data_IF_633741126606
#
_entry.id   IF_633741126606
#
_cell.length_a   1.000
_cell.length_b   1.000
_cell.length_c   1.000
_cell.angle_alpha   90.00
_cell.angle_beta   90.00
_cell.angle_gamma   90.00
#
_symmetry.space_group_name_H-M   'P 1'
#
loop_
_entity.id
_entity.type
_entity.pdbx_description
1 polymer ?
#
# COMPACT_ATOMS: atom_id res chain seq x y z
N UNK A 1 23.17 30.72 -24.62
CA UNK A 1 22.32 30.45 -23.90
C UNK A 1 21.62 29.13 -24.43
N UNK A 2 21.57 28.01 -23.62
CA UNK A 2 20.66 27.01 -23.78
C UNK A 2 19.58 26.49 -23.64
N UNK A 3 19.04 27.00 -25.17
CA UNK A 3 17.69 26.56 -25.55
C UNK A 3 17.09 25.70 -25.65
N UNK A 4 15.63 24.95 -25.14
CA UNK A 4 14.90 23.65 -25.27
C UNK A 4 14.56 23.81 -27.26
N UNK A 5 14.70 22.71 -27.46
CA UNK A 5 14.48 23.20 -29.57
C UNK A 5 15.25 23.02 -30.02
N UNK A 6 16.33 23.25 -29.57
CA UNK A 6 17.99 22.76 -30.50
C UNK A 6 18.71 21.70 -29.44
N UNK A 7 18.73 20.55 -30.48
CA UNK A 7 19.07 19.74 -29.82
C UNK A 7 20.71 19.59 -29.35
N UNK A 8 21.09 20.91 -30.23
CA UNK A 8 23.08 21.05 -29.81
C UNK A 8 22.67 21.64 -28.24
N UNK A 9 21.75 22.59 -28.06
CA UNK A 9 22.17 23.62 -27.04
C UNK A 9 21.78 22.42 -25.46
N UNK A 10 20.79 21.14 -25.77
CA UNK A 10 20.57 20.45 -24.32
C UNK A 10 21.59 19.09 -24.33
N UNK A 11 22.40 18.79 -25.62
CA UNK A 11 23.59 18.14 -26.38
C UNK A 11 24.56 18.82 -24.67
N UNK A 12 24.49 20.31 -25.06
CA UNK A 12 25.84 20.82 -24.49
C UNK A 12 25.99 21.40 -23.10
N UNK A 13 24.46 21.46 -22.69
CA UNK A 13 24.56 21.30 -21.05
C UNK A 13 24.52 19.82 -20.66
N UNK A 14 24.21 19.00 -21.24
CA UNK A 14 24.03 17.90 -20.68
C UNK A 14 25.61 17.29 -20.60
N UNK A 15 26.47 17.73 -21.29
CA UNK A 15 28.19 17.57 -21.37
C UNK A 15 28.80 18.30 -20.55
N UNK A 16 28.08 19.52 -20.60
CA UNK A 16 28.82 20.54 -19.66
C UNK A 16 28.45 20.11 -18.15
N UNK A 17 27.39 19.82 -17.90
CA UNK A 17 26.86 19.77 -16.48
C UNK A 17 26.78 18.35 -15.70
N UNK A 18 27.51 17.79 -14.96
CA UNK A 18 27.44 16.51 -14.02
C UNK A 18 26.80 16.06 -13.29
N UNK A 19 25.21 17.68 -13.12
CA UNK A 19 23.84 16.94 -12.66
C UNK A 19 23.17 15.81 -13.50
N UNK A 20 22.82 15.13 -12.74
CA UNK A 20 21.57 13.80 -13.65
C UNK A 20 20.09 14.41 -14.05
N UNK A 21 20.25 15.50 -13.60
CA UNK A 21 18.88 16.51 -14.07
C UNK A 21 19.03 17.58 -14.58
N UNK A 22 17.72 17.79 -15.50
CA UNK A 22 17.96 19.59 -15.98
C UNK A 22 16.80 20.44 -15.16
N UNK A 23 17.20 21.70 -14.97
CA UNK A 23 16.33 22.67 -14.90
C UNK A 23 15.55 23.66 -15.57
N UNK A 24 14.48 23.13 -16.07
CA UNK A 24 13.84 23.88 -17.01
C UNK A 24 12.86 25.22 -16.56
N UNK A 25 13.34 26.23 -17.19
CA UNK A 25 13.33 27.66 -17.65
C UNK A 25 12.22 28.06 -18.42
N UNK A 26 11.60 29.24 -18.27
CA UNK A 26 10.81 29.76 -19.41
C UNK A 26 11.26 30.66 -20.47
N UNK A 27 11.82 31.53 -19.64
CA UNK A 27 12.99 32.25 -20.61
C UNK A 27 14.60 32.25 -20.62
N UNK A 28 14.87 32.69 -21.43
CA UNK A 28 16.46 32.40 -21.80
C UNK A 28 17.14 32.88 -20.61
N UNK A 29 16.52 34.30 -20.13
CA UNK A 29 17.46 35.30 -19.20
C UNK A 29 17.62 34.46 -18.11
N UNK A 30 16.46 33.76 -17.29
CA UNK A 30 16.52 32.49 -16.31
C UNK A 30 17.58 31.83 -16.47
N UNK A 31 17.83 31.31 -17.68
CA UNK A 31 18.82 30.10 -17.64
C UNK A 31 20.01 31.27 -18.15
N UNK A 32 20.29 32.12 -18.41
CA UNK A 32 21.66 33.20 -18.78
C UNK A 32 21.95 32.96 -17.07
N UNK A 33 21.00 33.91 -16.55
CA UNK A 33 21.08 34.15 -14.43
C UNK A 33 21.73 32.66 -13.82
N UNK A 34 20.94 31.43 -14.00
CA UNK A 34 21.66 30.54 -13.73
C UNK A 34 22.69 29.98 -14.12
N UNK A 35 22.92 29.54 -15.12
CA UNK A 35 24.58 29.60 -16.00
C UNK A 35 25.67 30.46 -15.54
N UNK A 36 25.08 32.23 -15.18
CA UNK A 36 26.31 32.80 -14.40
C UNK A 36 26.93 32.18 -12.81
N UNK A 37 25.57 31.70 -12.10
CA UNK A 37 25.42 31.21 -10.71
C UNK A 37 25.66 30.46 -10.45
N UNK A 38 26.35 29.13 -11.70
CA UNK A 38 26.67 27.75 -11.32
C UNK A 38 26.06 26.71 -11.90
N UNK A 39 24.80 26.88 -12.48
CA UNK A 39 23.98 26.13 -12.31
C UNK A 39 23.95 25.29 -14.13
N UNK A 40 24.94 25.31 -14.47
CA UNK A 40 24.89 25.04 -16.08
C UNK A 40 24.06 23.82 -16.78
N UNK A 41 23.20 23.03 -15.66
CA UNK A 41 22.26 22.33 -16.37
C UNK A 41 20.85 23.09 -16.22
N UNK A 42 20.62 24.25 -16.58
CA UNK A 42 19.42 24.90 -16.91
C UNK A 42 19.25 25.17 -18.56
N UNK A 43 17.90 24.82 -18.75
CA UNK A 43 17.76 25.31 -20.47
C UNK A 43 16.06 25.42 -20.26
N UNK A 44 15.60 26.06 -21.06
CA UNK A 44 14.46 27.12 -21.66
C UNK A 44 13.33 26.51 -22.57
N UNK A 45 12.13 26.66 -22.45
CA UNK A 45 11.38 26.54 -23.76
C UNK A 45 10.98 27.44 -24.27
N UNK A 46 11.81 28.62 -24.37
CA UNK A 46 11.43 29.64 -24.94
C UNK A 46 10.47 29.89 -25.59
N UNK A 47 9.85 30.46 -24.78
CA UNK A 47 8.07 31.44 -25.23
C UNK A 47 7.32 30.09 -26.27
N UNK A 48 7.38 29.29 -25.79
CA UNK A 48 6.29 27.98 -26.80
C UNK A 48 5.98 27.04 -25.30
N UNK A 49 5.00 26.58 -25.48
CA UNK A 49 4.52 25.44 -23.81
C UNK A 49 5.80 24.29 -24.41
N UNK A 50 5.92 23.47 -22.98
CA UNK A 50 6.61 22.10 -23.70
C UNK A 50 5.84 21.00 -24.16
N UNK A 51 6.64 20.65 -25.09
CA UNK A 51 5.84 19.70 -26.02
C UNK A 51 6.20 17.95 -26.16
N UNK A 52 5.51 17.53 -26.26
CA UNK A 52 5.84 15.87 -26.25
C UNK A 52 7.51 15.85 -27.06
N UNK A 53 7.88 16.46 -28.14
CA UNK A 53 8.49 16.26 -28.69
C UNK A 53 9.74 16.70 -27.79
N UNK A 54 10.00 17.84 -27.14
CA UNK A 54 11.07 18.60 -26.41
C UNK A 54 11.09 17.31 -25.24
N UNK A 55 10.13 16.84 -24.71
CA UNK A 55 10.19 15.74 -23.70
C UNK A 55 11.14 14.99 -24.01
N UNK A 56 10.83 14.20 -25.55
CA UNK A 56 11.14 12.81 -25.72
C UNK A 56 12.83 13.04 -26.14
N UNK A 57 13.09 14.41 -26.46
CA UNK A 57 14.83 15.25 -26.50
C UNK A 57 14.92 15.05 -24.99
N UNK A 58 14.77 15.64 -24.28
CA UNK A 58 14.88 15.65 -22.65
C UNK A 58 15.05 14.35 -22.20
N UNK A 59 14.24 13.56 -22.36
CA UNK A 59 14.85 11.67 -22.10
C UNK A 59 15.59 11.36 -22.17
N UNK A 60 16.38 11.58 -23.44
CA UNK A 60 17.58 11.16 -24.04
C UNK A 60 18.92 11.46 -23.65
N UNK A 61 18.99 12.79 -22.43
CA UNK A 61 19.95 12.90 -21.42
C UNK A 61 19.51 12.92 -19.96
N UNK A 62 18.38 13.27 -19.07
CA UNK A 62 18.10 13.03 -18.22
C UNK A 62 16.91 12.32 -18.04
N UNK A 63 16.86 11.64 -16.34
CA UNK A 63 15.27 10.97 -16.59
C UNK A 63 14.51 12.05 -15.34
N UNK A 64 15.12 12.82 -14.70
CA UNK A 64 14.23 14.31 -13.81
C UNK A 64 14.95 15.89 -14.11
N UNK A 65 13.74 16.63 -14.60
CA UNK A 65 13.55 17.51 -14.31
C UNK A 65 13.03 18.11 -13.36
N UNK A 66 13.27 19.51 -13.42
CA UNK A 66 13.27 20.69 -12.31
C UNK A 66 12.27 21.42 -12.77
N UNK A 67 11.40 21.57 -12.45
CA UNK A 67 10.40 22.84 -13.30
C UNK A 67 10.71 24.04 -12.51
N UNK A 68 11.03 24.86 -13.16
CA UNK A 68 11.74 26.30 -12.67
C UNK A 68 10.65 27.27 -13.21
N UNK A 69 9.71 27.34 -13.19
CA UNK A 69 8.55 28.36 -14.04
C UNK A 69 8.64 29.49 -13.37
N UNK A 70 7.79 30.40 -13.50
CA UNK A 70 7.31 31.81 -13.33
C UNK A 70 6.46 31.73 -12.31
N UNK A 71 6.44 32.26 -10.95
CA UNK A 71 5.71 32.23 -9.69
C UNK A 71 4.52 32.80 -10.03
N UNK A 72 3.98 33.01 -10.83
CA UNK A 72 2.68 33.78 -10.98
C UNK A 72 1.72 32.70 -11.85
N UNK A 73 0.16 32.53 -11.92
CA UNK A 73 -0.82 32.04 -12.42
C UNK A 73 0.03 31.74 -13.95
N UNK A 74 0.23 32.56 -14.69
CA UNK A 74 0.43 31.82 -16.02
C UNK A 74 1.85 30.74 -15.68
N UNK A 75 3.04 31.13 -15.28
CA UNK A 75 3.95 30.32 -14.92
C UNK A 75 3.73 28.68 -14.06
N UNK A 76 2.60 28.84 -13.12
CA UNK A 76 1.61 27.51 -12.29
C UNK A 76 0.90 26.87 -13.69
N UNK A 77 0.19 27.44 -14.51
CA UNK A 77 -0.51 27.09 -15.75
C UNK A 77 0.48 26.28 -16.64
N UNK A 78 1.48 26.58 -16.70
CA UNK A 78 3.01 26.13 -18.05
C UNK A 78 2.96 24.86 -17.09
N UNK A 79 3.75 25.00 -15.72
CA UNK A 79 4.10 23.44 -14.59
C UNK A 79 2.91 22.99 -14.88
N UNK A 80 1.93 22.92 -14.67
CA UNK A 80 0.96 21.85 -14.60
C UNK A 80 0.63 21.12 -16.22
N UNK A 81 0.98 22.20 -17.19
CA UNK A 81 1.05 21.74 -18.54
C UNK A 81 1.95 20.77 -18.88
N UNK A 82 3.42 21.02 -17.70
CA UNK A 82 4.73 19.97 -18.05
C UNK A 82 4.37 18.50 -17.92
N UNK A 83 3.69 18.71 -16.30
CA UNK A 83 3.99 17.75 -15.13
C UNK A 83 3.46 16.29 -16.57
N UNK A 84 1.97 16.14 -17.20
CA UNK A 84 1.84 15.12 -17.50
C UNK A 84 2.59 14.82 -18.73
N UNK A 85 2.90 15.90 -19.42
CA UNK A 85 4.07 15.74 -20.63
C UNK A 85 5.30 14.60 -20.34
N UNK A 86 5.87 15.60 -19.39
CA UNK A 86 6.78 15.02 -18.55
C UNK A 86 6.61 13.37 -18.20
N UNK A 87 5.95 13.23 -17.59
CA UNK A 87 5.26 11.90 -17.26
C UNK A 87 5.38 10.63 -18.10
N UNK A 88 4.49 11.08 -19.12
CA UNK A 88 4.65 9.96 -20.25
C UNK A 88 6.11 10.06 -21.10
N UNK A 89 6.58 11.15 -21.40
CA UNK A 89 7.83 10.49 -21.75
C UNK A 89 8.59 9.92 -20.81
N UNK A 90 8.46 9.10 -19.72
CA UNK A 90 8.87 8.98 -18.61
C UNK A 90 10.14 9.99 -18.33
N UNK A 91 9.63 10.95 -18.08
CA UNK A 91 10.48 11.76 -16.52
C UNK A 91 9.86 12.04 -15.52
N UNK A 92 10.86 12.17 -14.32
CA UNK A 92 10.15 12.52 -13.15
C UNK A 92 10.28 14.22 -13.23
N UNK A 93 8.90 14.93 -12.87
CA UNK A 93 9.06 16.25 -12.64
C UNK A 93 9.15 16.98 -11.28
N UNK A 94 9.78 17.23 -10.83
CA UNK A 94 9.55 18.57 -9.42
C UNK A 94 9.20 19.98 -10.16
N UNK A 95 8.51 20.84 -9.20
CA UNK A 95 8.12 22.01 -8.81
C UNK A 95 9.20 22.71 -7.99
N UNK A 96 10.16 23.67 -8.60
CA UNK A 96 11.09 24.34 -7.80
C UNK A 96 9.70 25.83 -7.54
N UNK A 97 9.29 26.16 -6.00
CA UNK A 97 8.99 27.43 -5.72
C UNK A 97 10.12 28.71 -5.27
N UNK A 98 9.97 29.54 -5.86
CA UNK A 98 10.77 30.32 -5.53
C UNK A 98 10.25 32.14 -5.17
N UNK A 99 8.65 31.44 -4.33
CA UNK A 99 8.35 32.70 -3.65
C UNK A 99 9.15 33.24 -2.41
N UNK A 100 9.58 34.47 -2.03
CA UNK A 100 8.25 35.72 -2.60
C UNK A 100 8.85 36.16 -4.06
N UNK A 101 9.35 35.53 -4.67
CA UNK A 101 10.27 35.95 -6.05
C UNK A 101 9.54 35.97 -7.04
N UNK A 102 9.32 36.28 -8.24
CA UNK A 102 8.85 35.91 -9.11
C UNK A 102 9.67 34.86 -10.38
N UNK A 103 10.49 34.74 -10.71
CA UNK A 103 11.49 33.95 -11.28
C UNK A 103 13.17 33.60 -11.08
N UNK A 104 13.79 32.84 -11.73
CA UNK A 104 14.21 32.34 -11.40
C UNK A 104 15.93 33.56 -11.45
N UNK A 105 15.63 34.70 -12.32
CA UNK A 105 16.57 35.58 -12.15
C UNK A 105 16.33 36.53 -10.93
N UNK A 106 15.27 36.72 -10.60
CA UNK A 106 14.58 37.54 -9.58
C UNK A 106 15.39 37.11 -8.04
N UNK A 107 15.41 35.79 -8.04
CA UNK A 107 15.56 35.21 -7.03
C UNK A 107 16.93 34.85 -6.96
N UNK A 108 17.87 34.86 -7.84
CA UNK A 108 19.47 34.47 -7.28
C UNK A 108 19.98 35.76 -7.47
N UNK A 109 19.54 36.90 -8.03
CA UNK A 109 20.16 38.01 -7.58
C UNK A 109 19.57 38.77 -6.25
N UNK A 110 18.75 38.27 -5.74
CA UNK A 110 18.23 38.15 -4.20
C UNK A 110 19.25 37.69 -2.96
N UNK A 111 18.66 36.52 -3.46
CA UNK A 111 19.51 35.62 -2.44
C UNK A 111 20.37 35.01 -2.59
N UNK A 112 21.12 34.45 -4.08
CA UNK A 112 22.03 33.33 -4.29
C UNK A 112 22.13 32.41 -5.18
N UNK A 113 22.76 31.75 -5.25
CA UNK A 113 22.88 30.34 -5.53
C UNK A 113 22.71 29.39 -4.29
N UNK A 114 23.39 29.35 -2.67
CA UNK A 114 23.29 28.50 -2.51
C UNK A 114 21.50 28.47 -1.27
N UNK A 115 20.85 29.58 -1.53
CA UNK A 115 19.46 29.17 -0.94
C UNK A 115 18.56 28.90 -2.69
N UNK A 116 19.11 29.07 -3.93
CA UNK A 116 18.26 28.59 -5.40
C UNK A 116 18.98 27.05 -4.95
N UNK A 117 19.88 26.68 -3.99
CA UNK A 117 20.32 25.22 -4.26
C UNK A 117 18.83 24.29 -3.38
N UNK A 118 18.81 24.98 -2.13
CA UNK A 118 17.67 24.81 -0.80
C UNK A 118 16.81 24.64 -1.65
N UNK A 119 16.37 25.66 -2.55
CA UNK A 119 15.07 25.61 -3.21
C UNK A 119 14.79 24.14 -4.24
N UNK A 120 15.73 24.20 -4.71
CA UNK A 120 15.89 22.46 -5.63
C UNK A 120 15.91 21.31 -4.88
N UNK A 121 16.26 21.00 -3.52
CA UNK A 121 16.57 19.90 -2.48
C UNK A 121 15.11 19.66 -2.04
N UNK A 122 13.99 21.40 -1.80
CA UNK A 122 12.83 21.48 -1.42
C UNK A 122 11.81 21.07 -2.43
N UNK A 123 12.02 20.75 -3.85
CA UNK A 123 11.56 20.95 -4.86
C UNK A 123 10.45 19.69 -4.45
N UNK A 124 9.39 19.86 -5.23
CA UNK A 124 7.87 19.07 -4.74
C UNK A 124 7.15 18.07 -6.04
N UNK A 125 7.15 17.28 -5.62
CA UNK A 125 7.15 16.43 -6.87
C UNK A 125 5.88 17.03 -7.42
N UNK A 126 5.97 16.87 -9.03
CA UNK A 126 4.94 17.15 -9.96
C UNK A 126 3.43 17.14 -9.78
N UNK A 127 3.00 15.70 -9.64
CA UNK A 127 1.76 15.62 -9.71
C UNK A 127 1.32 15.86 -7.68
N UNK A 128 2.09 15.93 -6.89
CA UNK A 128 1.56 16.12 -6.07
C UNK A 128 1.34 17.94 -5.77
N UNK A 129 2.24 18.42 -6.48
CA UNK A 129 2.27 19.90 -6.91
C UNK A 129 0.52 20.30 -7.80
N UNK A 130 0.30 19.41 -8.68
CA UNK A 130 -0.74 19.38 -8.78
C UNK A 130 -2.41 19.53 -8.46
N UNK A 131 -1.92 18.33 -7.55
CA UNK A 131 -3.04 18.14 -6.44
C UNK A 131 -2.98 19.07 -5.53
N UNK A 132 -1.98 20.17 -5.03
CA UNK A 132 -2.28 21.49 -4.39
C UNK A 132 -3.11 22.34 -4.83
N UNK A 133 -2.56 22.62 -6.17
CA UNK A 133 -3.49 23.33 -7.21
C UNK A 133 -4.90 23.19 -7.86
N UNK A 134 -4.89 21.89 -7.48
CA UNK A 134 -6.11 21.50 -7.17
C UNK A 134 -7.16 21.69 -6.49
N UNK A 135 -6.61 21.24 -5.18
CA UNK A 135 -7.16 21.32 -3.87
C UNK A 135 -7.72 22.78 -3.64
N UNK A 136 -7.07 23.99 -4.17
CA UNK A 136 -7.69 25.25 -4.20
C UNK A 136 -8.76 25.68 -4.86
N UNK A 137 -9.17 24.69 -5.53
CA UNK A 137 -10.62 24.66 -6.42
C UNK A 137 -12.14 23.97 -6.05
N UNK A 138 -11.08 23.47 -4.58
CA UNK A 138 -12.47 22.91 -3.80
C UNK A 138 -12.44 23.55 -2.71
N UNK A 139 -13.64 23.63 -1.86
CA UNK A 139 -14.26 23.76 -0.56
C UNK A 139 -13.72 22.60 0.48
N UNK A 140 -12.36 22.74 1.15
CA UNK A 140 -12.08 21.24 1.37
C UNK A 140 -12.65 20.98 3.17
N UNK A 141 -13.64 22.55 3.68
CA UNK A 141 -13.90 22.13 4.85
C UNK A 141 -15.53 21.64 5.14
N UNK A 142 -16.17 21.62 3.25
CA UNK A 142 -17.20 21.23 3.39
C UNK A 142 -17.17 19.22 2.51
N UNK A 143 -17.54 18.58 3.59
CA UNK A 143 -17.83 16.82 3.14
C UNK A 143 -18.28 16.67 1.48
N UNK A 144 -18.97 17.28 1.18
CA UNK A 144 -19.13 17.66 -0.52
C UNK A 144 -18.02 17.90 -1.45
N UNK A 145 -17.35 18.86 -0.96
CA UNK A 145 -16.24 19.77 -1.71
C UNK A 145 -15.21 18.46 -1.35
N UNK A 146 -14.99 17.84 -0.24
CA UNK A 146 -13.57 16.94 -0.04
C UNK A 146 -13.92 15.85 -0.90
N UNK A 147 -15.23 15.27 -1.15
CA UNK A 147 -15.44 14.13 -1.78
C UNK A 147 -15.30 14.36 -3.25
N UNK A 148 -15.76 15.51 -3.98
CA UNK A 148 -15.56 16.42 -5.11
C UNK A 148 -13.73 16.46 -5.52
N UNK A 149 -13.37 16.56 -4.42
CA UNK A 149 -11.96 16.63 -5.00
C UNK A 149 -11.31 15.30 -4.68
N UNK A 150 -11.65 14.45 -3.92
CA UNK A 150 -10.75 13.22 -4.11
C UNK A 150 -11.67 12.39 -5.08
N UNK A 151 -12.81 12.45 -5.70
CA UNK A 151 -12.96 11.85 -6.82
C UNK A 151 -11.96 12.43 -7.89
N UNK A 152 -11.72 13.66 -8.24
CA UNK A 152 -10.80 14.29 -9.36
C UNK A 152 -9.63 13.87 -8.97
N UNK A 153 -9.00 13.41 -7.80
CA UNK A 153 -7.55 13.16 -7.25
C UNK A 153 -7.29 11.68 -7.67
N UNK A 154 -8.98 11.31 -7.79
CA UNK A 154 -9.27 9.81 -8.54
C UNK A 154 -8.85 9.47 -9.55
N UNK A 155 -9.75 10.21 -10.48
CA UNK A 155 -9.13 10.33 -11.99
C UNK A 155 -8.39 10.22 -12.26
N UNK A 156 -7.10 11.30 -11.84
CA UNK A 156 -5.45 11.63 -11.68
C UNK A 156 -4.42 10.33 -11.75
N UNK A 157 -5.29 9.28 -10.43
CA UNK A 157 -4.64 8.35 -10.37
C UNK A 157 -4.52 7.08 -10.90
N UNK A 158 -5.83 7.41 -11.84
CA UNK A 158 -5.71 6.10 -12.92
C UNK A 158 -4.90 6.40 -14.45
N UNK A 159 -4.62 7.64 -13.95
CA UNK A 159 -3.53 7.91 -15.85
C UNK A 159 -2.39 7.56 -15.50
N UNK A 160 -2.01 6.70 -14.00
CA UNK A 160 -0.95 6.29 -14.12
C UNK A 160 -1.07 4.32 -14.57
N UNK A 161 -0.35 3.99 -15.65
CA UNK A 161 -0.67 3.03 -16.21
C UNK A 161 -0.37 1.56 -15.36
N UNK A 162 1.45 2.24 -14.60
CA UNK A 162 1.76 1.30 -13.82
C UNK A 162 1.51 1.06 -12.27
N UNK A 163 0.64 -0.31 -12.26
CA UNK A 163 -0.06 -0.40 -11.02
C UNK A 163 1.05 -0.09 -9.38
N UNK A 164 2.11 -0.67 -9.60
CA UNK A 164 3.15 0.04 -8.42
C UNK A 164 3.46 1.36 -8.45
N UNK A 165 3.54 1.96 -9.18
CA UNK A 165 3.58 3.74 -9.26
C UNK A 165 2.25 3.98 -8.65
N UNK A 166 1.10 3.78 -9.74
CA UNK A 166 0.01 4.02 -8.91
C UNK A 166 -0.46 4.19 -7.63
N UNK A 167 0.26 2.93 -6.71
CA UNK A 167 -0.12 2.66 -5.58
C UNK A 167 0.68 3.43 -4.95
N UNK A 168 1.93 3.55 -5.20
CA UNK A 168 3.33 4.48 -4.42
C UNK A 168 2.22 5.78 -4.26
N UNK A 169 1.85 6.10 -5.26
CA UNK A 169 0.90 7.64 -5.40
C UNK A 169 -0.32 7.42 -4.84
N UNK A 170 -0.83 6.48 -4.48
CA UNK A 170 -2.16 6.59 -3.52
C UNK A 170 -1.76 6.77 -2.17
N UNK A 171 -0.46 6.16 -1.90
CA UNK A 171 0.00 5.93 -0.26
C UNK A 171 0.67 7.36 0.04
N UNK A 172 1.09 7.99 -0.91
CA UNK A 172 1.41 9.59 -1.08
C UNK A 172 0.21 10.55 -0.48
N UNK A 173 -0.62 10.20 -1.54
CA UNK A 173 -1.90 11.12 -1.57
C UNK A 173 -2.84 10.81 -0.15
N UNK A 174 -3.02 9.64 0.16
CA UNK A 174 -3.30 9.44 1.21
C UNK A 174 -2.40 9.65 2.62
N UNK A 175 -1.90 9.97 2.41
CA UNK A 175 -0.67 10.82 4.05
C UNK A 175 -0.98 12.19 4.03
N UNK A 176 -0.48 12.69 2.61
CA UNK A 176 -0.43 13.77 2.72
C UNK A 176 -1.64 15.15 3.23
N UNK A 177 -2.84 14.22 2.72
CA UNK A 177 -4.11 14.31 3.40
C UNK A 177 -4.88 14.14 4.10
N UNK A 178 -4.31 13.48 4.90
CA UNK A 178 -4.99 12.20 5.77
C UNK A 178 -6.12 11.61 5.58
N UNK A 179 -6.15 10.98 4.57
CA UNK A 179 -7.73 10.37 4.08
C UNK A 179 -7.08 8.75 4.69
N UNK A 180 -8.52 7.66 4.91
CA UNK A 180 -7.67 6.00 4.40
C UNK A 180 -7.39 5.64 3.15
N UNK A 181 -6.22 5.43 3.07
CA UNK A 181 -5.61 4.21 1.90
C UNK A 181 -6.54 3.74 1.13
N UNK A 182 -7.14 2.82 2.21
CA UNK A 182 -7.98 1.86 1.65
C UNK A 182 -9.77 2.68 1.10
N UNK A 183 -10.07 3.64 1.50
CA UNK A 183 -11.18 4.14 1.25
C UNK A 183 -10.70 5.29 -0.68
N UNK A 184 -9.36 5.75 -0.83
CA UNK A 184 -9.21 6.02 -2.11
C UNK A 184 -8.87 5.16 -2.45
N UNK A 185 -8.22 4.05 -2.59
CA UNK A 185 -8.37 2.82 -3.54
C UNK A 185 -9.22 2.48 -3.71
N UNK A 186 -10.44 1.87 -3.09
CA UNK A 186 -11.70 1.90 -3.14
C UNK A 186 -12.29 2.92 -4.12
N UNK A 187 -12.11 4.30 -4.04
CA UNK A 187 -12.44 5.00 -5.28
C UNK A 187 -12.16 5.09 -6.72
N UNK A 188 -10.71 4.62 -6.74
CA UNK A 188 -9.97 4.24 -8.08
C UNK A 188 -10.44 3.41 -8.42
N UNK A 189 -10.67 2.66 -7.83
CA UNK A 189 -11.08 1.01 -8.17
C UNK A 189 -12.65 1.20 -9.21
N UNK A 190 -13.32 2.04 -8.70
CA UNK A 190 -14.53 2.23 -8.78
C UNK A 190 -14.60 2.74 -9.99
N UNK A 191 -13.69 3.60 -9.65
CA UNK A 191 -13.47 4.85 -11.26
C UNK A 191 -12.69 4.33 -12.83
N UNK A 192 -12.04 3.28 -11.92
CA UNK A 192 -11.53 2.51 -13.46
C UNK A 192 -12.58 1.77 -14.12
N UNK A 193 -13.45 1.11 -13.06
CA UNK A 193 -14.74 0.11 -13.57
C UNK A 193 -15.62 1.20 -14.54
N UNK A 194 -15.83 2.27 -14.17
CA UNK A 194 -17.22 2.94 -14.94
C UNK A 194 -16.52 3.90 -16.36
N UNK A 195 -14.77 3.87 -15.77
CA UNK A 195 -13.97 4.54 -17.33
C UNK A 195 -13.96 3.65 -17.99
N UNK A 196 -14.29 2.21 -17.99
CA UNK A 196 -13.75 1.06 -18.90
C UNK A 196 -12.53 0.59 -19.12
N UNK A 197 -11.73 1.28 -18.60
CA UNK A 197 -10.32 1.19 -18.25
C UNK A 197 -9.86 -0.20 -17.30
N UNK A 198 -10.84 -0.71 -16.65
CA UNK A 198 -11.23 -1.98 -16.13
C UNK A 198 -12.29 -2.71 -16.96
N UNK A 199 -11.74 -3.62 -17.36
CA UNK A 199 -13.51 -4.98 -17.68
C UNK A 199 -13.55 -4.43 -16.03
N UNK A 200 -14.88 -4.44 -16.08
CA UNK A 200 -15.97 -5.35 -15.28
C UNK A 200 -14.92 -6.16 -14.61
N UNK A 201 -13.98 -6.43 -14.16
CA UNK A 201 -14.02 -7.84 -13.77
C UNK A 201 -15.04 -7.93 -12.95
N UNK A 202 -16.13 -8.76 -13.45
CA UNK A 202 -17.17 -8.59 -13.15
C UNK A 202 -16.89 -8.73 -11.12
N UNK A 203 -17.67 -7.51 -11.23
CA UNK A 203 -17.25 -7.11 -8.98
C UNK A 203 -17.61 -8.79 -9.13
N UNK A 204 -16.32 -9.73 -8.68
CA UNK A 204 -16.49 -10.77 -7.98
C UNK A 204 -17.66 -10.03 -7.02
N UNK A 205 -18.80 -10.21 -7.66
CA UNK A 205 -19.78 -9.60 -6.67
C UNK A 205 -20.13 -9.87 -4.85
N UNK A 206 -19.33 -8.68 -4.70
CA UNK A 206 -18.85 -8.45 -3.53
C UNK A 206 -19.38 -9.59 -2.91
N UNK A 207 -18.59 -10.44 -3.27
CA UNK A 207 -18.42 -11.62 -2.64
C UNK A 207 -18.58 -11.81 -1.56
N UNK A 208 -19.87 -11.83 -0.94
CA UNK A 208 -19.49 -11.94 0.63
C UNK A 208 -18.77 -13.00 0.50
N UNK A 209 -17.58 -13.63 -0.46
CA UNK A 209 -16.90 -14.64 -0.52
C UNK A 209 -15.45 -14.10 -0.77
N UNK A 210 -15.40 -12.86 -1.35
CA UNK A 210 -13.95 -11.88 -1.20
C UNK A 210 -13.24 -11.64 0.40
N UNK A 211 -14.58 -11.28 0.93
CA UNK A 211 -14.26 -10.94 2.70
C UNK A 211 -14.63 -12.53 3.47
N UNK A 212 -15.27 -13.31 3.11
CA UNK A 212 -15.25 -14.12 3.53
C UNK A 212 -14.01 -15.26 3.13
N UNK A 213 -13.62 -15.29 1.70
CA UNK A 213 -12.18 -15.88 1.17
C UNK A 213 -10.97 -15.55 1.84
N UNK A 214 -10.66 -14.32 2.05
CA UNK A 214 -9.73 -13.40 3.15
C UNK A 214 -10.04 -13.89 4.58
N UNK A 215 -11.13 -13.91 5.05
CA UNK A 215 -11.56 -14.17 6.44
C UNK A 215 -11.17 -15.73 6.41
N UNK A 216 -11.24 -16.55 5.54
CA UNK A 216 -11.42 -17.76 5.61
C UNK A 216 -9.59 -18.13 5.45
N UNK A 217 -8.92 -17.64 4.71
CA UNK A 217 -7.67 -17.27 4.49
C UNK A 217 -6.90 -17.47 5.67
N UNK A 218 -8.05 -15.93 6.34
CA UNK A 218 -7.16 -15.34 8.03
C UNK A 218 -6.94 -16.55 8.91
N UNK A 219 -8.58 -17.28 8.76
CA UNK A 219 -8.78 -18.33 9.63
C UNK A 219 -8.01 -19.38 9.59
N UNK A 220 -7.62 -20.36 8.47
CA UNK A 220 -6.87 -21.07 8.15
C UNK A 220 -5.50 -21.28 8.33
N UNK A 221 -4.80 -19.88 8.52
CA UNK A 221 -3.83 -19.61 8.70
C UNK A 221 -3.66 -19.64 10.47
N UNK A 222 -4.71 -19.36 11.33
CA UNK A 222 -4.81 -19.04 12.53
C UNK A 222 -5.12 -20.43 13.27
N UNK A 223 -6.15 -21.54 12.52
CA UNK A 223 -5.97 -22.87 12.53
C UNK A 223 -4.76 -23.61 12.63
N UNK A 224 -3.57 -23.32 11.42
CA UNK A 224 -2.69 -23.75 11.44
C UNK A 224 -1.50 -23.17 11.98
N UNK A 225 -1.41 -22.04 12.67
CA UNK A 225 -0.82 -21.68 13.73
C UNK A 225 -1.34 -22.27 14.83
N UNK A 226 -2.73 -22.30 15.40
CA UNK A 226 -2.77 -23.31 16.58
C UNK A 226 -2.72 -24.46 16.32
N UNK A 227 -2.38 -25.51 16.14
CA UNK A 227 -1.80 -26.77 15.84
C UNK A 227 -0.25 -26.75 15.69
N UNK A 228 0.67 -25.51 14.69
CA UNK A 228 1.93 -25.68 14.99
C UNK A 228 2.06 -25.47 16.53
N UNK A 229 1.63 -24.58 17.33
CA UNK A 229 1.93 -24.30 18.67
C UNK A 229 1.68 -25.44 19.63
N UNK A 230 0.49 -26.48 19.28
CA UNK A 230 -0.35 -27.59 20.04
C UNK A 230 1.10 -28.91 19.52
N UNK A 231 1.77 -28.79 18.65
CA UNK A 231 2.64 -30.12 18.30
C UNK A 231 3.64 -29.60 19.08
N UNK A 232 4.32 -28.55 18.47
CA UNK A 232 5.85 -27.96 19.40
C UNK A 232 5.91 -27.80 20.68
N UNK A 233 5.05 -27.72 21.47
CA UNK A 233 5.29 -27.71 23.20
C UNK A 233 3.85 -28.10 23.75
N UNK A 234 4.44 -29.18 24.27
CA UNK A 234 3.28 -30.17 25.56
C UNK A 234 2.43 -29.10 26.15
N UNK A 235 2.82 -28.13 26.59
CA UNK A 235 2.66 -27.33 28.28
C UNK A 235 1.12 -26.48 26.88
N UNK A 236 1.95 -25.83 25.85
CA UNK A 236 1.01 -25.20 25.14
C UNK A 236 -0.24 -25.78 24.65
N UNK A 237 -0.16 -27.20 24.18
CA UNK A 237 -1.00 -28.10 24.08
C UNK A 237 -2.03 -27.97 25.25
N UNK A 238 -1.90 -28.53 26.77
CA UNK A 238 -2.81 -28.61 27.51
C UNK A 238 -3.49 -27.32 27.90
N UNK A 239 -2.59 -25.80 27.80
CA UNK A 239 -3.37 -24.68 27.70
C UNK A 239 -4.41 -24.62 26.61
N UNK A 240 -4.19 -24.38 25.60
CA UNK A 240 -4.89 -24.45 24.27
C UNK A 240 -6.47 -25.85 24.43
N UNK A 241 -5.89 -26.86 24.63
CA UNK A 241 -6.54 -27.97 24.87
C UNK A 241 -8.09 -27.34 25.75
N UNK A 242 -7.85 -26.77 26.56
CA UNK A 242 -8.51 -26.04 27.71
C UNK A 242 -9.92 -25.09 26.87
N UNK A 243 -9.64 -24.35 25.84
CA UNK A 243 -10.53 -23.92 24.98
C UNK A 243 -10.37 -24.14 23.90
N UNK A 244 -9.69 -24.91 22.83
CA UNK A 244 -10.07 -25.57 21.66
C UNK A 244 -10.29 -27.20 21.75
N UNK A 245 -11.46 -27.50 20.80
CA UNK A 245 -11.71 -28.80 20.80
C UNK A 245 -11.35 -28.55 19.25
N UNK A 246 -11.00 -30.52 18.40
CA UNK A 246 -10.70 -31.18 17.71
C UNK A 246 -12.60 -30.01 16.64
N UNK A 247 -13.08 -30.16 17.13
CA UNK A 247 -14.40 -29.73 16.02
C UNK A 247 -14.44 -28.07 16.03
N UNK A 248 -13.43 -27.62 16.62
CA UNK A 248 -13.56 -25.93 16.27
C UNK A 248 -12.42 -25.84 14.93
N UNK A 249 -11.78 -27.15 14.12
CA UNK A 249 -11.62 -26.86 13.34
C UNK A 249 -12.24 -26.68 12.00
N UNK A 250 -12.50 -25.96 11.16
CA UNK A 250 -13.75 -25.95 10.22
C UNK A 250 -13.07 -26.64 9.35
N UNK A 251 -11.49 -26.91 8.56
CA UNK A 251 -11.11 -27.27 7.53
C UNK A 251 -10.36 -28.79 8.05
N UNK A 252 -11.52 -29.52 7.21
CA UNK A 252 -10.93 -31.67 7.32
C UNK A 252 -9.72 -31.65 7.63
N UNK A 253 -9.05 -31.38 6.92
CA UNK A 253 -7.53 -31.95 7.11
C UNK A 253 -6.64 -31.68 8.84
N UNK A 254 -7.25 -30.13 8.86
CA UNK A 254 -6.48 -29.91 10.15
C UNK A 254 -7.46 -30.10 11.34
N UNK A 255 -8.65 -30.36 11.13
CA UNK A 255 -9.48 -31.60 11.93
C UNK A 255 -9.00 -32.67 12.45
N UNK A 256 -9.32 -33.66 11.40
CA UNK A 256 -8.39 -34.39 11.14
C UNK A 256 -6.81 -34.72 11.94
N UNK A 257 -5.75 -33.90 11.54
CA UNK A 257 -4.31 -33.65 12.68
C UNK A 257 -5.15 -33.55 13.81
N UNK A 258 -5.90 -32.55 14.16
CA UNK A 258 -6.19 -32.22 15.47
C UNK A 258 -6.99 -33.58 16.62
N UNK A 259 -7.46 -34.09 15.91
CA UNK A 259 -8.36 -35.36 16.24
C UNK A 259 -7.60 -36.59 16.78
N UNK A 260 -6.61 -36.72 15.59
CA UNK A 260 -5.45 -37.69 16.18
C UNK A 260 -4.13 -37.17 17.12
N UNK A 261 -4.08 -36.00 17.40
CA UNK A 261 -2.87 -35.18 17.90
C UNK A 261 -3.50 -35.09 19.70
N UNK A 262 -5.00 -35.07 19.60
CA UNK A 262 -5.86 -35.24 20.75
C UNK A 262 -5.69 -36.68 21.21
N UNK A 263 -5.93 -37.82 20.30
CA UNK A 263 -6.05 -39.21 20.70
C UNK A 263 -4.16 -39.46 21.17
N UNK A 264 -3.46 -39.34 20.37
CA UNK A 264 -2.09 -39.44 20.86
C UNK A 264 -1.60 -39.37 22.18
N UNK A 265 -2.09 -37.51 22.72
CA UNK A 265 -1.85 -37.42 23.80
C UNK A 265 -2.34 -37.73 24.95
N UNK A 266 -3.77 -38.10 24.96
CA UNK A 266 -4.57 -39.11 25.91
C UNK A 266 -3.47 -40.33 25.85
N UNK A 267 -2.70 -40.88 25.08
CA UNK A 267 -1.93 -41.92 25.14
C UNK A 267 -0.34 -41.88 25.76
N UNK A 268 -0.02 -40.90 25.77
CA UNK A 268 1.42 -40.38 26.46
C UNK A 268 2.39 -39.68 25.75
N UNK A 269 2.36 -40.18 24.05
CA UNK A 269 3.43 -39.71 23.28
C UNK A 269 2.56 -39.39 21.71
N UNK A 270 3.73 -38.48 21.42
CA UNK A 270 3.18 -38.16 20.08
C UNK A 270 3.93 -38.43 19.09
N UNK A 271 3.46 -38.98 18.31
CA UNK A 271 4.11 -39.71 17.13
C UNK A 271 3.68 -38.84 15.75
N UNK A 272 4.35 -37.92 15.16
CA UNK A 272 4.26 -37.22 13.97
C UNK A 272 4.39 -38.41 12.84
N UNK A 273 4.95 -39.52 12.58
CA UNK A 273 4.80 -40.06 11.52
C UNK A 273 3.38 -40.88 11.59
N UNK A 274 2.66 -41.46 12.50
CA UNK A 274 0.82 -41.64 12.82
C UNK A 274 0.53 -41.05 12.00
N UNK A 275 0.56 -40.09 12.48
CA UNK A 275 -0.52 -38.59 11.95
C UNK A 275 -0.05 -38.57 10.36
N UNK A 276 1.18 -38.39 10.04
CA UNK A 276 1.49 -38.21 8.63
C UNK A 276 0.88 -39.49 7.60
N UNK A 277 1.19 -40.96 8.18
CA UNK A 277 0.42 -41.84 7.53
C UNK A 277 -0.75 -41.77 7.57
N UNK A 278 -1.05 -41.12 8.04
CA UNK A 278 -3.33 -41.47 7.86
C UNK A 278 -3.69 -40.65 6.51
N UNK A 279 -2.89 -39.22 5.76
CA UNK A 279 -3.05 -38.92 4.52
C UNK A 279 -2.56 -39.61 3.55
N UNK A 280 -3.18 -40.51 2.68
CA UNK A 280 -3.07 -40.74 1.43
C UNK A 280 -2.73 -40.15 0.24
N UNK A 281 -3.15 -39.10 -0.01
CA UNK A 281 -3.41 -37.83 -0.94
C UNK A 281 -1.71 -37.33 -0.44
N UNK A 282 -0.95 -37.02 -1.74
CA UNK A 282 0.35 -36.42 -1.84
C UNK A 282 0.35 -34.91 -1.02
N UNK A 283 -1.05 -34.16 -1.77
CA UNK A 283 -1.29 -32.42 -0.88
C UNK A 283 -1.50 -32.26 0.49
N UNK A 284 -2.20 -33.67 0.71
CA UNK A 284 -2.88 -33.59 2.11
C UNK A 284 -1.69 -33.93 2.79
N UNK A 285 -0.57 -35.04 2.45
CA UNK A 285 0.46 -35.25 3.36
C UNK A 285 1.25 -34.47 3.34
N UNK A 286 1.46 -33.14 2.39
CA UNK A 286 2.43 -32.26 2.29
C UNK A 286 1.93 -30.84 2.99
N UNK A 287 1.00 -30.77 3.14
CA UNK A 287 0.21 -29.86 4.19
C UNK A 287 0.46 -30.44 5.42
N UNK A 288 0.12 -31.66 5.78
CA UNK A 288 0.22 -31.85 7.41
C UNK A 288 1.64 -31.65 7.48
N UNK A 289 2.40 -32.28 6.86
CA UNK A 289 4.19 -32.42 7.04
C UNK A 289 4.29 -31.06 7.12
N UNK A 290 3.79 -29.69 6.46
CA UNK A 290 3.94 -28.53 6.62
C UNK A 290 4.00 -28.10 8.25
N UNK A 291 2.89 -28.59 9.05
CA UNK A 291 2.51 -28.85 10.45
C UNK A 291 3.60 -28.80 11.10
N UNK A 292 4.50 -29.98 11.07
CA UNK A 292 5.50 -30.43 11.91
C UNK A 292 6.65 -29.90 11.28
N UNK A 293 7.10 -29.03 10.27
CA UNK A 293 8.12 -28.23 10.13
C UNK A 293 8.35 -26.97 9.99
N UNK A 294 7.37 -26.06 9.79
CA UNK A 294 7.35 -24.53 10.33
C UNK A 294 7.30 -24.44 11.63
N UNK A 295 8.84 -23.40 11.67
CA UNK A 295 8.83 -22.64 12.76
C UNK A 295 8.00 -21.71 12.76
N UNK A 296 7.46 -21.02 13.83
CA UNK A 296 6.81 -19.83 14.36
C UNK A 296 7.93 -19.17 14.22
N UNK A 297 7.45 -18.25 13.84
CA UNK A 297 7.76 -16.44 13.48
C UNK A 297 8.68 -16.49 15.38
N UNK A 298 9.78 -16.40 15.67
CA UNK A 298 10.43 -15.89 16.96
C UNK A 298 9.71 -14.85 17.22
N UNK A 299 8.61 -14.64 18.55
CA UNK A 299 8.16 -13.58 18.54
C UNK A 299 9.26 -13.57 19.83
N UNK A 300 9.73 -12.15 20.01
CA UNK A 300 10.79 -11.56 21.13
C UNK A 300 10.40 -11.62 22.53
N UNK A 301 9.37 -11.40 22.71
CA UNK A 301 9.17 -10.93 24.50
C UNK A 301 8.04 -12.67 24.72
N UNK A 302 7.65 -12.25 25.79
CA UNK A 302 6.86 -13.52 26.34
C UNK A 302 5.88 -13.30 26.15
N UNK A 303 5.22 -11.69 26.67
CA UNK A 303 4.30 -11.10 26.36
C UNK A 303 3.22 -10.70 24.91
N UNK A 304 4.39 -10.81 23.97
CA UNK A 304 4.08 -11.18 22.78
C UNK A 304 3.54 -12.17 21.96
N UNK A 305 3.91 -13.63 22.57
CA UNK A 305 3.27 -14.40 22.67
C UNK A 305 2.45 -15.05 22.77
N UNK A 306 1.96 -14.35 24.62
CA UNK A 306 0.53 -14.71 25.49
C UNK A 306 0.22 -13.82 24.42
N UNK A 307 -0.14 -12.84 23.78
CA UNK A 307 -1.16 -11.88 23.55
C UNK A 307 -1.27 -13.08 22.05
N UNK A 308 -0.27 -13.04 21.26
CA UNK A 308 -0.75 -13.74 20.06
C UNK A 308 -1.33 -15.05 19.91
N UNK A 309 -1.12 -15.70 21.04
CA UNK A 309 -2.00 -17.34 21.51
C UNK A 309 -3.31 -16.50 21.66
N UNK A 310 -3.36 -15.81 22.44
CA UNK A 310 -5.15 -15.37 23.20
C UNK A 310 -5.78 -14.65 21.58
N UNK A 311 -5.02 -13.82 20.81
CA UNK A 311 -6.20 -13.53 20.04
C UNK A 311 -6.14 -14.51 18.87
N UNK A 312 -5.07 -15.43 18.48
CA UNK A 312 -5.30 -17.07 17.84
C UNK A 312 -6.42 -17.84 18.11
N UNK A 313 -6.70 -17.87 19.94
CA UNK A 313 -7.49 -18.98 20.05
C UNK A 313 -8.90 -18.39 20.51
N UNK A 314 -8.93 -16.91 20.65
CA UNK A 314 -9.92 -16.14 20.16
C UNK A 314 -10.64 -15.83 18.89
N UNK A 315 -9.82 -16.05 17.83
CA UNK A 315 -10.24 -16.16 16.75
C UNK A 315 -10.86 -17.44 16.06
N UNK A 316 -10.38 -18.27 16.16
CA UNK A 316 -10.69 -19.46 15.86
C UNK A 316 -12.08 -20.05 16.45
N UNK A 317 -12.14 -19.85 17.87
CA UNK A 317 -13.45 -20.42 18.67
C UNK A 317 -14.30 -19.58 18.06
N UNK A 318 -13.91 -17.85 17.77
CA UNK A 318 -15.01 -17.38 17.32
C UNK A 318 -16.02 -17.61 15.82
N UNK A 319 -14.85 -18.28 14.93
CA UNK A 319 -15.52 -18.38 13.65
C UNK A 319 -16.03 -19.36 13.74
N UNK A 320 -15.65 -21.07 14.86
CA UNK A 320 -16.00 -22.15 15.13
C UNK A 320 -17.39 -22.06 15.48
N UNK A 321 -17.81 -20.58 16.20
CA UNK A 321 -19.14 -20.43 16.67
C UNK A 321 -20.13 -20.39 15.63
N UNK A 322 -19.32 -19.35 15.34
CA UNK A 322 -20.60 -18.20 13.65
C UNK A 322 -20.65 -19.59 12.79
N UNK A 323 -19.74 -20.48 12.32
CA UNK A 323 -20.19 -21.75 11.22
C UNK A 323 -20.79 -22.73 12.11
N UNK A 324 -20.54 -23.03 13.59
CA UNK A 324 -21.82 -23.97 13.90
C UNK A 324 -23.05 -23.41 14.17
N UNK A 325 -23.31 -21.97 14.06
CA UNK A 325 -24.52 -21.44 14.30
C UNK A 325 -25.37 -21.32 12.94
N UNK A 326 -24.39 -21.43 12.18
CA UNK A 326 -25.32 -20.87 10.50
C UNK A 326 -25.61 -22.30 9.99
N UNK A 327 -25.07 -23.67 10.41
CA UNK A 327 -25.39 -25.01 9.96
C UNK A 327 -26.31 -25.58 10.72
N UNK A 328 -26.74 -24.90 12.14
CA UNK A 328 -27.25 -25.98 13.24
C UNK A 328 -28.97 -25.40 12.86
N UNK A 329 -29.33 -26.90 12.65
CA UNK A 329 -31.16 -26.63 12.43
C UNK A 329 -32.11 -26.10 13.52
N UNK A 330 -32.29 -25.31 12.95
CA UNK A 330 -33.34 -24.47 13.95
C UNK A 330 -34.39 -24.91 15.05
N UNK A 331 -34.58 -25.99 14.90
CA UNK A 331 -35.22 -27.33 15.53
C UNK A 331 -34.42 -27.74 16.71
N UNK A 332 -33.08 -27.45 16.71
CA UNK A 332 -32.06 -28.42 17.72
C UNK A 332 -31.81 -27.24 19.10
N UNK A 333 -32.97 -27.14 19.82
CA UNK A 333 -32.64 -26.81 21.04
C UNK A 333 -31.27 -27.15 21.89
N UNK A 334 -30.93 -28.20 21.77
CA UNK A 334 -29.56 -28.64 22.58
C UNK A 334 -28.63 -28.45 22.17
N UNK A 335 -28.22 -28.40 20.51
CA UNK A 335 -27.47 -27.46 19.76
C UNK A 335 -27.06 -25.85 20.21
N UNK A 336 -28.38 -25.48 20.47
CA UNK A 336 -28.48 -24.12 20.59
C UNK A 336 -28.28 -23.48 21.95
N UNK A 337 -28.35 -24.32 22.79
CA UNK A 337 -28.21 -24.13 24.54
C UNK A 337 -26.56 -24.20 24.35
N UNK A 338 -26.15 -25.61 23.71
CA UNK A 338 -24.51 -26.22 23.73
C UNK A 338 -23.64 -24.41 23.34
N UNK A 339 -24.08 -24.14 21.97
CA UNK A 339 -23.47 -22.70 21.14
C UNK A 339 -23.70 -21.69 22.24
N UNK A 340 -24.86 -21.47 22.98
CA UNK A 340 -24.81 -20.32 23.91
C UNK A 340 -24.04 -20.15 25.12
N UNK A 341 -23.70 -21.31 25.54
CA UNK A 341 -22.37 -21.68 26.51
C UNK A 341 -21.50 -21.71 25.82
N UNK A 342 -21.12 -22.00 25.32
CA UNK A 342 -19.54 -21.90 24.05
C UNK A 342 -19.74 -20.46 23.99
N UNK A 343 -20.68 -19.74 23.32
CA UNK A 343 -20.52 -18.17 23.36
C UNK A 343 -19.90 -17.21 24.90
N UNK A 344 -20.63 -17.41 25.94
CA UNK A 344 -20.30 -17.23 27.15
C UNK A 344 -19.23 -17.63 27.67
N UNK A 345 -18.90 -18.58 27.20
CA UNK A 345 -16.85 -19.09 28.08
C UNK A 345 -16.20 -18.30 26.86
N UNK A 346 -16.45 -18.06 25.91
CA UNK A 346 -15.17 -16.79 24.93
C UNK A 346 -15.94 -15.68 25.26
N UNK A 347 -16.85 -14.72 26.14
CA UNK A 347 -17.03 -14.11 26.87
C UNK A 347 -16.22 -13.84 27.73
N UNK A 348 -15.60 -14.80 28.46
CA UNK A 348 -14.98 -14.99 29.89
C UNK A 348 -13.61 -14.55 29.43
N UNK A 349 -13.31 -15.23 28.06
CA UNK A 349 -11.63 -15.60 27.43
C UNK A 349 -11.29 -14.17 27.40
N UNK A 350 -12.06 -13.07 26.70
CA UNK A 350 -11.78 -11.70 26.62
C UNK A 350 -11.09 -10.97 27.64
N UNK A 351 -11.32 -11.47 28.91
CA UNK A 351 -11.01 -11.01 29.74
C UNK A 351 -10.01 -11.43 30.78
N UNK A 352 -9.60 -12.41 29.94
CA UNK A 352 -8.51 -13.40 30.98
C UNK A 352 -7.16 -13.01 29.65
N UNK A 353 -6.12 -12.89 30.59
CA UNK A 353 -4.72 -13.07 30.60
C UNK A 353 -4.28 -14.67 30.21
N UNK A 354 -4.32 -14.87 29.23
CA UNK A 354 -3.59 -16.40 29.34
C UNK A 354 -1.88 -16.07 29.44
N UNK A 355 -1.67 -17.11 30.49
CA UNK A 355 -0.59 -16.42 31.31
C UNK A 355 1.02 -18.45 30.16
N UNK A 356 1.57 -18.14 29.91
CA UNK A 356 2.60 -18.96 29.79
C UNK A 356 3.22 -19.26 30.70
N UNK A 357 3.13 -20.41 31.50
CA UNK A 357 4.33 -21.06 32.14
C UNK A 357 5.40 -21.18 31.92
#
# INVERSE_FOLDING_TARGET
ACLVGSEMCIRDSARTSRKPYFLLCEGYMDVISLHQSGFTNAVASLGTALTAGHAALIKRYVQEVYLTYDSDEAGTRAALRAVPILREAGISAKVVRMDPYKDPDEFIKNLGAEEYEKRIHAARNGFMFSLEMLEKQYDMNSPEGKTDFFREVSRRLLEFEDELERNNYIEAVATAYRVSRESLEKMVAKMAVNAGMARPVARPKRAEGSEKKQKEDGILTSQKALLTWMIDDDRLFDQISQYISPGDFTESLYRTVAELLYEQRKQGALNPAKILNHFTEEEDHREAASLFNTRIKELRTKEEREQALQETILRVKSYSIEHQTMNLDPTDMRGLQHLMEEKRKLENLKNLNITIQ
#
